data_IF_609919961728
#
_entry.id   IF_609919961728
#
_cell.length_a   1.000
_cell.length_b   1.000
_cell.length_c   1.000
_cell.angle_alpha   90.00
_cell.angle_beta   90.00
_cell.angle_gamma   90.00
#
_symmetry.space_group_name_H-M   'P 1'
#
loop_
_entity.id
_entity.type
_entity.pdbx_description
1 polymer ?
#
# COMPACT_ATOMS: atom_id res chain seq x y z
N UNK A 1 -7.56 -4.11 -30.07
CA UNK A 1 -8.63 -5.17 -29.33
C UNK A 1 -8.05 -6.31 -28.69
N UNK A 2 -6.43 -6.77 -29.25
CA UNK A 2 -5.74 -7.88 -28.57
C UNK A 2 -5.14 -7.90 -27.42
N UNK A 3 -4.86 -6.68 -27.45
CA UNK A 3 -4.28 -6.52 -25.55
C UNK A 3 -4.87 -6.16 -24.63
N UNK A 4 -5.85 -5.43 -24.67
CA UNK A 4 -7.14 -5.80 -23.48
C UNK A 4 -7.74 -6.64 -23.69
N UNK A 5 -8.12 -7.83 -24.18
CA UNK A 5 -8.43 -8.83 -24.11
C UNK A 5 -7.37 -10.23 -23.21
N UNK A 6 -6.04 -10.14 -23.72
CA UNK A 6 -5.09 -11.02 -23.48
C UNK A 6 -5.22 -9.91 -21.92
N UNK A 7 -5.20 -8.81 -21.30
CA UNK A 7 -5.26 -8.47 -20.01
C UNK A 7 -6.26 -8.56 -19.25
N UNK A 8 -7.10 -8.67 -19.83
CA UNK A 8 -8.43 -9.41 -18.84
C UNK A 8 -8.56 -10.98 -18.81
N UNK A 9 -7.78 -11.41 -20.06
CA UNK A 9 -7.86 -13.51 -19.74
C UNK A 9 -6.70 -13.56 -18.48
N UNK A 10 -5.56 -13.02 -18.48
CA UNK A 10 -4.76 -12.81 -17.85
C UNK A 10 -5.28 -12.54 -16.17
N UNK A 11 -5.57 -11.29 -16.83
CA UNK A 11 -6.79 -11.59 -14.96
C UNK A 11 -7.67 -11.85 -14.50
N UNK A 12 -8.54 -12.77 -14.92
CA UNK A 12 -9.65 -13.76 -14.70
C UNK A 12 -8.61 -14.96 -14.26
N UNK A 13 -7.60 -15.17 -15.34
CA UNK A 13 -6.84 -16.55 -14.82
C UNK A 13 -6.29 -16.86 -13.60
N UNK A 14 -5.29 -15.11 -13.30
CA UNK A 14 -4.36 -14.82 -12.36
C UNK A 14 -5.50 -14.99 -11.05
N UNK A 15 -6.87 -14.83 -10.63
CA UNK A 15 -7.63 -14.01 -10.20
C UNK A 15 -8.72 -15.63 -9.66
N UNK A 16 -8.80 -16.59 -10.72
CA UNK A 16 -9.04 -17.51 -10.63
C UNK A 16 -8.51 -18.65 -10.05
N UNK A 17 -7.08 -18.70 -10.47
CA UNK A 17 -6.37 -19.30 -9.95
C UNK A 17 -6.15 -19.40 -8.21
N UNK A 18 -5.79 -17.90 -7.74
CA UNK A 18 -5.70 -17.68 -6.52
C UNK A 18 -6.77 -18.02 -5.65
N UNK A 19 -8.15 -17.80 -6.23
CA UNK A 19 -9.58 -17.92 -5.97
C UNK A 19 -10.04 -19.32 -5.60
N UNK A 20 -9.19 -20.48 -6.18
CA UNK A 20 -9.53 -21.66 -6.04
C UNK A 20 -8.24 -22.28 -5.36
N UNK A 21 -6.96 -21.88 -5.18
CA UNK A 21 -5.95 -22.46 -4.10
C UNK A 21 -6.45 -22.12 -2.98
N UNK A 22 -6.77 -20.89 -2.27
CA UNK A 22 -7.64 -20.23 -1.28
C UNK A 22 -8.90 -21.33 -0.52
N UNK A 23 -9.67 -21.06 -1.70
CA UNK A 23 -11.05 -22.01 -1.51
C UNK A 23 -10.41 -23.48 -1.36
N UNK A 24 -10.15 -24.36 -2.26
CA UNK A 24 -9.36 -25.32 -2.00
C UNK A 24 -8.83 -25.65 -0.83
N UNK A 25 -7.75 -25.53 -0.38
CA UNK A 25 -7.17 -25.34 1.09
C UNK A 25 -7.83 -25.09 1.69
N UNK A 26 -9.02 -24.16 2.16
CA UNK A 26 -9.61 -23.82 3.03
C UNK A 26 -11.27 -24.88 3.45
N UNK A 27 -11.62 -25.45 2.09
CA UNK A 27 -12.32 -26.69 1.97
C UNK A 27 -12.00 -27.80 2.51
N UNK A 28 -10.46 -28.49 1.70
CA UNK A 28 -9.73 -29.13 2.40
C UNK A 28 -9.31 -29.63 3.51
N UNK A 29 -9.06 -28.18 4.64
CA UNK A 29 -8.93 -28.42 5.78
C UNK A 29 -10.17 -28.00 6.48
N UNK A 30 -11.82 -28.30 6.13
CA UNK A 30 -12.99 -27.95 6.82
C UNK A 30 -13.12 -26.93 6.95
N UNK A 31 -12.33 -25.50 6.37
CA UNK A 31 -12.73 -24.12 6.75
C UNK A 31 -13.56 -23.35 5.79
N UNK A 32 -13.84 -24.40 4.55
CA UNK A 32 -14.43 -23.73 3.02
C UNK A 32 -15.90 -23.25 3.69
N UNK A 33 -16.00 -22.15 4.72
CA UNK A 33 -17.53 -21.52 5.13
C UNK A 33 -16.72 -20.11 4.54
N UNK A 34 -18.09 -19.33 4.39
CA UNK A 34 -18.16 -17.53 3.88
C UNK A 34 -17.35 -16.94 4.99
N UNK A 35 -17.94 -17.47 5.94
CA UNK A 35 -17.98 -16.46 7.41
C UNK A 35 -16.37 -17.09 7.56
N UNK A 36 -15.41 -18.06 7.73
CA UNK A 36 -14.09 -18.18 7.73
C UNK A 36 -13.48 -16.97 6.86
N UNK A 37 -13.62 -17.06 5.43
CA UNK A 37 -13.52 -16.29 4.49
C UNK A 37 -13.57 -14.93 4.84
N UNK A 38 -14.75 -14.38 5.36
CA UNK A 38 -14.66 -12.80 6.05
C UNK A 38 -14.17 -12.61 7.05
N UNK A 39 -14.12 -13.38 8.16
CA UNK A 39 -13.41 -12.95 9.01
C UNK A 39 -11.42 -13.09 8.99
N UNK A 40 -10.90 -14.33 7.83
CA UNK A 40 -9.79 -13.79 7.24
C UNK A 40 -9.22 -12.88 6.81
N UNK A 41 -10.32 -12.48 5.54
CA UNK A 41 -10.24 -11.06 4.91
C UNK A 41 -10.11 -10.11 5.84
N UNK A 42 -11.26 -9.66 6.74
CA UNK A 42 -11.31 -8.67 7.65
C UNK A 42 -9.83 -8.76 8.33
N UNK A 43 -9.33 -9.92 8.94
CA UNK A 43 -8.13 -9.66 9.47
C UNK A 43 -7.15 -9.38 8.95
N UNK A 44 -6.77 -9.94 7.93
CA UNK A 44 -5.75 -9.35 6.84
C UNK A 44 -5.98 -8.04 6.58
N UNK A 45 -6.93 -7.45 6.43
CA UNK A 45 -7.15 -6.46 5.99
C UNK A 45 -6.30 -5.37 6.61
N UNK A 46 -7.37 -5.32 8.00
CA UNK A 46 -7.02 -4.24 9.41
C UNK A 46 -5.28 -4.76 9.84
N UNK A 47 -5.29 -6.30 9.43
CA UNK A 47 -3.60 -6.06 10.11
C UNK A 47 -2.58 -5.37 8.71
N UNK A 48 -2.85 -5.19 7.77
CA UNK A 48 -2.44 -4.60 6.37
C UNK A 48 -2.42 -3.18 6.77
N UNK A 49 -3.43 -2.51 7.57
CA UNK A 49 -4.33 -1.50 7.76
C UNK A 49 -3.05 -0.95 8.74
N UNK A 50 -2.72 -1.70 9.50
CA UNK A 50 -2.16 -1.09 10.89
C UNK A 50 -0.55 -1.42 10.92
N UNK A 51 -0.50 -1.80 10.06
CA UNK A 51 1.36 -2.50 9.97
C UNK A 51 1.94 -1.34 8.64
N UNK A 52 1.04 -1.32 7.64
CA UNK A 52 1.36 -0.41 6.24
C UNK A 52 2.28 0.09 5.92
N UNK A 53 1.78 1.56 6.68
CA UNK A 53 2.93 3.00 6.82
C UNK A 53 4.49 2.22 7.27
N UNK A 54 4.34 1.30 8.61
CA UNK A 54 5.66 0.90 9.13
C UNK A 54 6.61 -0.23 7.75
N UNK A 55 6.04 -0.64 6.99
CA UNK A 55 6.19 -2.20 6.10
C UNK A 55 7.14 -0.70 5.06
N UNK A 56 5.95 -0.03 4.34
CA UNK A 56 6.85 1.08 3.70
C UNK A 56 7.74 2.13 4.30
N UNK A 57 8.08 1.87 5.45
CA UNK A 57 9.12 2.90 5.66
C UNK A 57 10.14 2.20 6.05
N UNK A 58 10.32 0.66 6.37
CA UNK A 58 11.54 -0.32 5.86
C UNK A 58 11.74 -1.00 4.79
N UNK A 59 10.73 -0.92 4.30
CA UNK A 59 10.85 -1.31 2.71
C UNK A 59 12.18 -0.50 1.63
N UNK A 60 11.37 0.67 1.90
CA UNK A 60 11.97 1.83 1.27
C UNK A 60 12.93 2.78 1.76
N UNK A 61 13.67 1.94 3.12
CA UNK A 61 14.60 2.50 3.97
C UNK A 61 14.47 4.11 4.01
N UNK A 62 13.58 4.21 4.49
CA UNK A 62 13.29 6.25 4.79
C UNK A 62 14.03 6.65 5.80
N UNK A 63 14.95 7.63 5.47
CA UNK A 63 15.52 8.83 6.25
C UNK A 63 14.76 9.62 6.50
N UNK A 64 13.51 9.85 7.27
CA UNK A 64 13.35 11.02 7.76
C UNK A 64 14.19 12.81 8.20
N UNK A 65 14.10 13.05 7.41
CA UNK A 65 14.97 14.92 7.42
C UNK A 65 14.21 15.98 7.89
N UNK A 66 14.78 16.62 8.51
CA UNK A 66 14.38 18.48 8.70
C UNK A 66 14.59 19.00 8.19
N UNK A 67 13.77 20.23 8.51
CA UNK A 67 13.78 21.70 7.64
C UNK A 67 15.30 21.92 7.40
N UNK A 68 15.81 21.96 8.30
CA UNK A 68 17.68 22.24 8.33
C UNK A 68 18.37 21.24 7.14
N UNK A 69 17.91 19.98 7.48
CA UNK A 69 18.66 19.22 6.53
C UNK A 69 18.47 19.22 4.87
N UNK A 70 17.00 19.51 5.16
CA UNK A 70 16.19 19.86 3.50
C UNK A 70 15.37 20.98 3.07
N UNK A 71 16.36 22.33 3.30
CA UNK A 71 14.84 23.31 3.29
C UNK A 71 13.75 23.67 2.09
N UNK A 72 14.93 23.75 0.48
CA UNK A 72 13.75 23.37 -0.50
C UNK A 72 12.91 22.48 -0.34
N UNK A 73 13.14 21.14 0.04
CA UNK A 73 12.12 19.98 0.02
C UNK A 73 11.02 20.27 0.75
N UNK A 74 11.49 20.84 2.11
CA UNK A 74 10.33 21.21 2.92
C UNK A 74 9.47 22.29 2.23
N UNK A 75 9.97 23.13 1.71
CA UNK A 75 9.30 24.40 1.62
C UNK A 75 8.51 23.61 0.68
N UNK A 76 8.89 23.46 -0.49
CA UNK A 76 7.85 22.77 -1.79
C UNK A 76 6.63 22.12 -1.27
N UNK A 77 6.83 20.85 -0.17
CA UNK A 77 6.00 19.97 0.19
C UNK A 77 4.64 21.04 1.10
N UNK A 78 5.57 21.96 1.56
CA UNK A 78 4.82 22.77 2.72
C UNK A 78 3.72 23.71 1.74
N UNK A 79 4.58 24.36 0.85
CA UNK A 79 2.98 25.23 -0.29
C UNK A 79 2.49 24.20 -0.97
N UNK A 80 2.32 23.14 -1.60
CA UNK A 80 1.98 22.27 -1.62
C UNK A 80 0.34 21.73 -0.63
N UNK A 81 1.32 21.04 0.75
CA UNK A 81 0.01 21.14 1.84
C UNK A 81 -0.45 22.50 1.85
N UNK A 82 -0.44 23.37 1.82
CA UNK A 82 -1.05 25.16 2.24
C UNK A 82 -2.00 24.75 1.35
N UNK A 83 -1.66 24.68 -0.12
CA UNK A 83 -2.55 24.91 -0.91
C UNK A 83 -3.53 23.73 -1.03
N UNK A 84 -3.31 23.06 -0.71
CA UNK A 84 -4.57 21.88 -0.66
C UNK A 84 -5.22 21.96 0.57
N UNK A 85 -4.79 22.84 1.42
CA UNK A 85 -5.71 23.00 2.79
C UNK A 85 -5.50 21.93 3.49
N UNK A 86 -4.08 21.02 3.52
CA UNK A 86 -4.01 19.73 4.54
C UNK A 86 -3.01 20.25 5.42
N UNK A 87 -2.42 19.87 6.88
CA UNK A 87 -1.39 19.88 7.41
C UNK A 87 -0.18 19.53 6.50
N UNK A 88 0.40 20.11 6.89
CA UNK A 88 2.17 19.42 6.36
C UNK A 88 2.76 18.19 6.96
N UNK A 89 2.78 16.89 5.73
CA UNK A 89 3.17 15.71 5.88
C UNK A 89 4.74 15.48 6.73
N UNK A 90 4.83 14.59 7.33
CA UNK A 90 6.21 14.57 7.06
C UNK A 90 6.84 13.67 6.15
N UNK A 91 8.33 14.68 5.70
CA UNK A 91 9.27 14.29 4.70
C UNK A 91 10.40 13.53 4.79
N UNK A 92 10.25 12.67 4.34
CA UNK A 92 11.70 11.47 3.80
C UNK A 92 12.08 11.34 2.72
N UNK A 93 13.80 10.47 2.74
CA UNK A 93 14.09 10.59 1.75
C UNK A 93 14.23 9.47 1.86
N UNK A 94 14.03 8.78 0.41
CA UNK A 94 14.11 6.70 0.37
C UNK A 94 15.82 6.91 -0.02
N UNK A 95 16.23 5.95 0.68
CA UNK A 95 17.98 5.28 0.31
C UNK A 95 18.20 4.47 -0.69
N UNK A 96 16.77 3.87 -1.31
CA UNK A 96 17.12 3.16 -2.79
C UNK A 96 17.18 4.40 -3.76
N UNK A 97 17.76 3.94 -4.49
CA UNK A 97 18.84 4.36 -6.12
C UNK A 97 17.81 4.42 -6.99
N UNK A 98 16.17 4.58 -6.89
CA UNK A 98 15.21 4.74 -7.59
C UNK A 98 14.50 5.81 -7.37
N UNK A 99 14.52 6.67 -9.15
CA UNK A 99 14.11 7.68 -9.17
C UNK A 99 12.33 7.97 -9.22
N UNK A 100 11.71 7.95 -8.06
CA UNK A 100 10.42 7.31 -7.35
C UNK A 100 10.04 8.74 -6.20
N UNK A 101 8.72 9.15 -6.15
CA UNK A 101 8.14 10.02 -4.98
C UNK A 101 7.02 8.83 -4.73
N UNK A 102 6.55 9.24 -3.56
CA UNK A 102 5.34 8.35 -3.40
C UNK A 102 4.98 9.15 -2.21
N UNK A 103 3.43 9.38 -1.55
CA UNK A 103 2.98 9.61 -0.02
C UNK A 103 2.38 8.13 0.52
N UNK A 104 2.60 8.13 1.75
CA UNK A 104 2.08 6.72 2.58
C UNK A 104 1.32 7.32 3.84
N UNK A 105 -0.11 6.40 4.61
CA UNK A 105 -0.39 6.87 5.32
C UNK A 105 -1.47 6.41 5.79
N UNK A 106 -2.37 6.52 7.03
CA UNK A 106 -3.40 5.96 7.34
C UNK A 106 -4.84 7.04 7.18
N UNK A 107 -3.98 8.38 7.55
CA UNK A 107 -5.15 9.67 7.99
C UNK A 107 -3.83 10.77 7.00
N UNK A 108 -4.84 11.72 7.12
CA UNK A 108 -4.23 13.45 6.93
C UNK A 108 -3.17 13.83 7.65
N UNK A 109 -3.22 13.13 8.91
CA UNK A 109 -1.93 13.65 10.04
C UNK A 109 -0.92 12.63 10.23
N UNK A 110 -0.71 11.55 9.60
CA UNK A 110 0.40 10.34 9.10
C UNK A 110 1.81 11.03 9.20
#
# INVERSE_FOLDING_TARGET
MGLQMKMWLLMALMFGILYGVITGIGTWMGAGNALFYLVLASLFIGFQYLIGPSLVQLMMRVKWVSEREEPELHQMVGELAERAGIPKPRVGISRLAIPNAFAFGKTLRD
#
